data_IF_940578242120
#
_entry.id   IF_940578242120
#
_cell.length_a   1.000
_cell.length_b   1.000
_cell.length_c   1.000
_cell.angle_alpha   90.00
_cell.angle_beta   90.00
_cell.angle_gamma   90.00
#
_symmetry.space_group_name_H-M   'P 1'
#
loop_
_entity.id
_entity.type
_entity.pdbx_description
1 polymer ?
#
# COMPACT_ATOMS: atom_id res chain seq x y z
N UNK A 1 20.10 11.13 28.96
CA UNK A 1 19.38 9.57 28.53
C UNK A 1 18.66 9.84 27.52
N UNK A 2 18.88 9.53 26.54
CA UNK A 2 18.49 9.10 25.45
C UNK A 2 17.13 8.62 25.15
N UNK A 3 16.52 9.96 24.69
CA UNK A 3 14.98 9.17 24.23
C UNK A 3 14.91 8.45 23.28
N UNK A 4 15.02 6.91 23.40
CA UNK A 4 14.46 6.16 22.25
C UNK A 4 12.83 6.13 21.77
N UNK A 5 13.25 6.83 20.25
CA UNK A 5 12.72 6.84 19.65
C UNK A 5 11.68 5.70 19.51
N UNK A 6 10.17 6.18 19.92
CA UNK A 6 8.99 4.77 19.37
C UNK A 6 9.10 4.80 17.78
N UNK A 7 9.20 3.06 18.02
CA UNK A 7 9.39 2.69 16.39
C UNK A 7 7.98 2.67 15.77
N UNK A 8 7.87 2.94 14.57
CA UNK A 8 6.79 2.61 13.70
C UNK A 8 6.59 1.18 13.22
N UNK A 9 4.97 1.05 14.05
CA UNK A 9 4.11 -0.37 13.92
C UNK A 9 4.25 -0.56 12.57
N UNK A 10 4.30 -1.54 11.59
CA UNK A 10 3.75 -1.63 10.14
C UNK A 10 3.16 -2.89 10.34
N UNK A 11 2.52 -3.34 9.81
CA UNK A 11 1.80 -4.82 9.29
C UNK A 11 2.07 -4.76 8.00
N UNK A 12 2.76 -5.59 7.26
CA UNK A 12 2.98 -6.14 6.11
C UNK A 12 2.25 -7.28 5.65
N UNK A 13 0.31 -6.87 4.32
CA UNK A 13 -0.20 -8.02 4.55
C UNK A 13 0.27 -8.45 3.04
N UNK A 14 -0.12 -10.33 2.95
CA UNK A 14 0.19 -10.23 1.24
C UNK A 14 -0.72 -11.13 1.38
N UNK A 15 -1.17 -11.57 0.11
CA UNK A 15 -2.88 -12.20 -0.08
C UNK A 15 -2.13 -13.94 0.11
N UNK A 16 -0.81 -13.97 -0.25
CA UNK A 16 0.32 -14.95 0.21
C UNK A 16 -0.79 -16.70 -1.16
N UNK A 17 -0.90 -16.24 -2.04
CA UNK A 17 -1.69 -17.20 -3.29
C UNK A 17 -0.33 -17.97 -4.42
N UNK A 18 0.47 -16.79 -4.64
CA UNK A 18 1.16 -17.31 -5.41
C UNK A 18 2.16 -18.15 -4.72
N UNK A 19 2.76 -17.90 -3.18
CA UNK A 19 4.17 -18.76 -2.70
C UNK A 19 3.23 -19.67 -1.83
N UNK A 20 1.98 -19.90 -1.78
CA UNK A 20 1.79 -21.58 -0.81
C UNK A 20 1.90 -22.52 -1.95
N UNK A 21 2.42 -23.50 -1.24
CA UNK A 21 2.08 -25.25 -1.77
C UNK A 21 1.67 -25.96 -0.85
N UNK A 22 0.80 -25.58 0.06
CA UNK A 22 -0.44 -26.20 0.72
C UNK A 22 -1.78 -26.83 0.09
N UNK A 23 -1.34 -27.96 -0.44
CA UNK A 23 -2.77 -28.92 -0.91
C UNK A 23 -3.97 -28.39 -0.41
N UNK A 24 -4.28 -27.21 0.44
CA UNK A 24 -5.78 -26.54 0.19
C UNK A 24 -6.22 -26.38 -1.02
N UNK A 25 -6.40 -27.17 -1.69
CA UNK A 25 -7.20 -26.87 -3.00
C UNK A 25 -8.68 -25.62 -3.31
N UNK A 26 -7.59 -24.59 -3.19
CA UNK A 26 -8.08 -23.85 -3.50
C UNK A 26 -7.97 -23.57 -5.26
N UNK A 27 -9.15 -23.92 -6.31
CA UNK A 27 -9.34 -23.97 -7.48
C UNK A 27 -8.73 -23.04 -8.06
N UNK A 28 -8.42 -21.67 -7.78
CA UNK A 28 -7.81 -20.27 -8.51
C UNK A 28 -6.11 -20.27 -7.65
N UNK A 29 -5.69 -21.16 -7.16
CA UNK A 29 -4.26 -21.17 -6.93
C UNK A 29 -2.73 -21.70 -8.12
N UNK A 30 -2.25 -20.28 -8.41
CA UNK A 30 -1.02 -20.44 -9.16
C UNK A 30 -0.13 -20.38 -8.21
N UNK A 31 0.22 -21.45 -7.41
CA UNK A 31 1.28 -21.69 -6.76
C UNK A 31 2.15 -22.09 -7.68
N UNK A 32 3.40 -20.65 -8.10
CA UNK A 32 4.21 -20.53 -8.94
C UNK A 32 5.76 -21.13 -7.92
N UNK A 33 6.67 -22.11 -8.44
CA UNK A 33 7.41 -22.76 -7.97
C UNK A 33 8.60 -21.35 -8.26
N UNK A 34 8.74 -21.06 -9.12
CA UNK A 34 9.80 -19.69 -9.64
C UNK A 34 9.30 -18.60 -8.24
N UNK A 35 7.94 -18.38 -8.16
CA UNK A 35 7.53 -17.49 -6.53
C UNK A 35 8.37 -17.61 -5.82
N UNK A 36 8.46 -18.87 -5.12
CA UNK A 36 8.46 -19.77 -4.17
C UNK A 36 10.20 -19.65 -4.10
N UNK A 37 10.89 -19.65 -5.19
CA UNK A 37 12.68 -19.52 -5.28
C UNK A 37 12.75 -18.02 -4.97
N UNK A 38 12.13 -16.90 -5.62
CA UNK A 38 11.96 -15.92 -5.56
C UNK A 38 11.98 -15.01 -4.04
N UNK A 39 10.98 -15.53 -3.56
CA UNK A 39 10.65 -15.35 -2.40
C UNK A 39 9.96 -16.42 -1.20
N UNK A 40 11.07 -17.04 -0.94
CA UNK A 40 11.04 -18.06 0.32
C UNK A 40 10.45 -17.80 1.20
N UNK A 41 10.37 -16.47 1.87
CA UNK A 41 9.63 -16.29 2.87
C UNK A 41 8.55 -15.59 2.65
N UNK A 42 7.72 -15.48 1.64
CA UNK A 42 7.12 -14.52 0.80
C UNK A 42 7.26 -13.02 0.45
N UNK A 43 6.28 -12.88 -0.34
CA UNK A 43 6.42 -11.19 -1.05
C UNK A 43 6.05 -10.32 0.58
N UNK A 44 5.53 -10.80 1.61
CA UNK A 44 5.53 -10.01 3.13
C UNK A 44 7.26 -10.05 3.97
N UNK A 45 7.65 -11.32 3.66
CA UNK A 45 8.56 -11.79 3.88
C UNK A 45 9.72 -10.72 3.73
N UNK A 46 9.81 -10.62 2.48
CA UNK A 46 10.85 -10.04 1.50
C UNK A 46 10.57 -8.03 2.06
N UNK A 47 9.76 -7.44 1.81
CA UNK A 47 9.07 -6.41 2.41
C UNK A 47 9.70 -6.23 3.56
N UNK A 48 9.22 -7.16 5.07
CA UNK A 48 9.73 -7.20 5.99
C UNK A 48 11.00 -7.11 6.07
N UNK A 49 11.90 -7.35 5.59
CA UNK A 49 13.48 -7.93 5.44
C UNK A 49 13.87 -6.16 5.20
N UNK A 50 13.70 -5.14 4.27
CA UNK A 50 14.04 -4.44 3.98
C UNK A 50 13.13 -3.51 4.94
N UNK A 51 12.45 -2.94 5.48
CA UNK A 51 12.08 -2.60 6.82
C UNK A 51 12.80 -2.93 7.98
N UNK A 52 12.95 -3.97 8.36
CA UNK A 52 14.09 -4.14 9.51
C UNK A 52 15.55 -4.23 8.99
N UNK A 53 15.83 -3.82 8.02
CA UNK A 53 17.25 -3.03 7.76
C UNK A 53 17.29 -2.06 8.39
N UNK A 54 16.26 -0.63 8.16
CA UNK A 54 16.33 0.54 8.34
C UNK A 54 16.52 0.63 10.05
N UNK A 55 15.84 -0.11 10.98
CA UNK A 55 16.20 -0.17 12.55
C UNK A 55 14.56 1.18 12.79
N UNK A 56 14.21 1.51 12.28
CA UNK A 56 13.15 2.46 12.78
C UNK A 56 11.66 1.82 12.90
N UNK A 57 11.55 0.29 12.54
CA UNK A 57 10.25 -0.11 12.31
C UNK A 57 10.32 -1.59 13.33
N UNK A 58 8.64 -1.41 13.55
CA UNK A 58 8.50 -2.79 14.75
C UNK A 58 7.66 -3.59 13.20
N UNK A 59 7.53 -4.37 12.51
CA UNK A 59 6.87 -4.95 11.34
C UNK A 59 6.82 -6.74 12.01
N UNK A 60 5.30 -6.57 11.78
CA UNK A 60 4.90 -8.01 11.82
C UNK A 60 4.34 -8.27 10.01
N UNK A 61 3.95 -9.55 9.95
CA UNK A 61 3.31 -10.17 8.97
C UNK A 61 1.82 -10.59 9.37
N UNK A 62 1.27 -10.60 8.00
CA UNK A 62 -0.01 -11.00 7.87
C UNK A 62 -0.80 -11.43 6.12
N UNK A 63 -1.28 -12.53 6.55
CA UNK A 63 -1.83 -12.92 5.03
C UNK A 63 -2.83 -13.32 5.19
N UNK A 64 -4.10 -13.72 3.81
CA UNK A 64 -5.63 -13.62 3.60
C UNK A 64 -5.96 -14.76 4.22
N UNK A 65 -5.29 -16.27 3.95
CA UNK A 65 -5.57 -17.22 4.66
C UNK A 65 -5.05 -17.62 6.60
N UNK A 66 -4.36 -16.86 6.74
CA UNK A 66 -3.67 -16.79 8.38
C UNK A 66 -5.38 -17.00 9.35
N UNK A 67 -6.02 -16.60 9.25
CA UNK A 67 -7.31 -16.94 10.37
C UNK A 67 -8.58 -16.27 9.40
N UNK A 68 -9.54 -16.42 10.11
CA UNK A 68 -11.38 -15.65 9.68
C UNK A 68 -11.11 -14.62 9.76
N UNK A 69 -10.15 -13.72 9.75
CA UNK A 69 -10.13 -12.31 9.71
C UNK A 69 -8.63 -11.76 9.52
N UNK A 70 -7.82 -12.50 8.30
CA UNK A 70 -7.36 -12.46 7.25
C UNK A 70 -5.73 -11.64 8.28
N UNK A 71 -5.93 -12.31 9.18
CA UNK A 71 -4.75 -11.75 10.35
C UNK A 71 -4.92 -10.10 10.42
N UNK A 72 -5.66 -9.61 10.36
CA UNK A 72 -6.29 -8.23 10.34
C UNK A 72 -7.87 -7.89 11.43
N UNK A 73 -7.47 -8.48 12.72
CA UNK A 73 -8.18 -7.99 13.53
C UNK A 73 -8.14 -6.81 14.23
N UNK A 74 -8.95 -6.59 14.99
CA UNK A 74 -9.16 -5.33 15.50
C UNK A 74 -7.92 -4.84 16.36
N UNK A 75 -7.85 -5.82 17.07
CA UNK A 75 -6.63 -5.80 17.71
C UNK A 75 -5.35 -5.59 17.11
N UNK A 76 -5.02 -6.43 16.11
CA UNK A 76 -3.87 -6.16 14.80
C UNK A 76 -3.48 -4.57 14.50
N UNK A 77 -4.98 -4.50 13.72
CA UNK A 77 -5.07 -2.98 13.25
C UNK A 77 -5.08 -1.50 14.10
N UNK A 78 -5.54 -2.22 15.53
CA UNK A 78 -5.18 -0.90 16.44
C UNK A 78 -3.72 -0.80 17.25
N UNK A 79 -2.50 -2.03 16.66
CA UNK A 79 -1.31 -2.11 16.85
C UNK A 79 -0.81 -1.67 15.65
N UNK A 80 -1.30 -1.04 14.58
CA UNK A 80 -1.03 -0.80 13.39
C UNK A 80 -0.72 0.50 13.22
N UNK A 81 0.45 1.24 12.70
CA UNK A 81 0.44 3.09 12.24
C UNK A 81 0.78 2.40 11.00
N UNK A 82 1.17 1.58 10.13
CA UNK A 82 0.82 1.61 8.38
C UNK A 82 0.78 0.59 8.49
N UNK A 83 0.25 0.01 7.47
CA UNK A 83 -0.61 -0.74 6.51
C UNK A 83 0.21 -1.55 5.39
N UNK A 84 1.01 -2.03 5.01
CA UNK A 84 1.22 -2.40 3.61
C UNK A 84 0.27 -3.34 3.41
N UNK A 85 -0.28 -3.55 1.82
CA UNK A 85 -0.93 -3.97 1.44
C UNK A 85 -0.51 -4.64 -0.01
N UNK A 86 -0.39 -5.94 -0.39
CA UNK A 86 -0.04 -6.49 -1.44
C UNK A 86 -1.06 -7.75 -1.95
N UNK A 87 -1.57 -7.50 -2.70
CA UNK A 87 -2.79 -8.68 -3.64
C UNK A 87 -2.64 -8.66 -5.09
N UNK A 88 -3.21 -9.88 -5.55
CA UNK A 88 -2.91 -9.79 -7.39
C UNK A 88 -4.35 -10.40 -7.70
N UNK A 89 -4.59 -12.03 -7.43
CA UNK A 89 -5.62 -12.21 -7.97
C UNK A 89 -7.21 -12.80 -6.59
N UNK A 90 -6.50 -12.79 -5.19
CA UNK A 90 -8.11 -13.04 -4.66
C UNK A 90 -8.70 -11.98 -3.93
N UNK A 91 -8.45 -10.35 -4.01
CA UNK A 91 -8.88 -8.86 -4.12
C UNK A 91 -11.02 -9.45 -3.77
N UNK A 92 -11.32 -10.44 -4.28
CA UNK A 92 -12.53 -10.61 -3.93
C UNK A 92 -12.58 -11.29 -2.82
N UNK A 93 -12.04 -12.28 -2.07
CA UNK A 93 -11.99 -13.11 -1.24
C UNK A 93 -11.75 -12.04 0.19
N UNK A 94 -10.78 -10.78 0.27
CA UNK A 94 -11.30 -10.26 1.47
C UNK A 94 -12.26 -9.84 1.59
N UNK A 95 -12.81 -10.05 3.08
CA UNK A 95 -13.86 -10.30 3.76
C UNK A 95 -14.06 -8.61 3.61
N UNK A 96 -15.44 -8.16 3.81
CA UNK A 96 -16.02 -6.68 3.61
C UNK A 96 -16.14 -5.73 5.08
N UNK A 97 -15.86 -6.62 6.16
CA UNK A 97 -16.22 -6.48 7.57
C UNK A 97 -14.43 -5.95 7.71
N UNK A 98 -13.65 -7.08 7.54
CA UNK A 98 -12.05 -6.71 7.15
C UNK A 98 -11.54 -4.92 6.50
N UNK A 99 -12.05 -5.26 5.36
CA UNK A 99 -12.25 -4.04 4.85
C UNK A 99 -12.52 -2.75 5.38
N UNK A 100 -13.76 -2.64 5.95
CA UNK A 100 -14.72 -1.46 6.48
C UNK A 100 -13.31 -0.85 7.59
N UNK A 101 -12.91 -2.21 8.72
CA UNK A 101 -12.07 -1.52 9.49
C UNK A 101 -10.78 -0.91 9.41
N UNK A 102 -10.04 -1.79 8.54
CA UNK A 102 -9.33 -0.72 7.33
C UNK A 102 -9.21 0.64 6.86
N UNK A 103 -10.77 0.72 6.79
CA UNK A 103 -11.05 2.26 6.06
C UNK A 103 -11.08 3.01 7.28
N UNK A 104 -12.27 2.36 8.49
CA UNK A 104 -11.99 3.25 9.68
C UNK A 104 -10.69 3.57 10.15
N UNK A 105 -9.44 2.66 10.18
CA UNK A 105 -8.82 2.98 10.72
C UNK A 105 -7.60 4.02 9.85
N UNK A 106 -7.78 3.86 8.52
CA UNK A 106 -7.02 4.88 7.44
C UNK A 106 -7.66 6.24 7.90
N UNK A 107 -9.06 6.21 7.89
CA UNK A 107 -10.08 7.79 7.91
C UNK A 107 -9.44 8.15 9.54
N UNK A 108 -9.13 6.99 10.49
CA UNK A 108 -8.57 8.07 12.00
C UNK A 108 -6.94 8.21 11.89
N UNK A 109 -6.31 7.85 11.01
CA UNK A 109 -4.57 8.33 10.82
C UNK A 109 -3.86 7.47 10.59
N UNK A 110 -4.14 6.02 10.40
CA UNK A 110 -3.31 4.93 10.17
C UNK A 110 -3.03 5.13 8.69
N UNK A 111 -1.63 4.57 8.03
CA UNK A 111 -1.11 5.31 7.14
C UNK A 111 -1.72 3.58 5.96
N UNK A 112 -1.39 3.98 4.51
CA UNK A 112 -1.59 2.36 3.65
C UNK A 112 -0.59 2.80 2.79
N UNK A 113 -0.29 1.63 2.48
CA UNK A 113 0.73 1.61 1.09
C UNK A 113 0.32 0.54 0.19
N UNK A 114 0.03 0.72 -0.42
CA UNK A 114 -0.99 -0.38 -1.80
C UNK A 114 0.69 -0.38 -2.85
N UNK A 115 0.36 -1.70 -3.18
CA UNK A 115 1.53 -2.29 -4.03
C UNK A 115 0.85 -2.78 -5.08
N UNK A 116 1.70 -2.68 -6.07
CA UNK A 116 1.49 -3.20 -7.87
C UNK A 116 0.30 -4.06 -7.85
N UNK A 117 -0.50 -4.98 -8.37
CA UNK A 117 -2.00 -4.85 -7.96
C UNK A 117 -2.73 -5.01 -7.38
N UNK A 118 -1.86 -4.69 -5.84
CA UNK A 118 -2.96 -4.01 -5.11
C UNK A 118 -4.02 -3.11 -5.06
N UNK A 119 -4.04 -2.03 -6.36
CA UNK A 119 -4.71 -0.94 -7.10
C UNK A 119 -5.94 -1.69 -7.49
N UNK A 120 -6.54 -2.80 -7.38
CA UNK A 120 -7.78 -3.99 -7.53
C UNK A 120 -8.23 -4.01 -6.24
N UNK A 121 -7.21 -3.74 -5.49
CA UNK A 121 -7.84 -4.09 -3.91
C UNK A 121 -9.34 -3.42 -3.42
N UNK A 122 -10.23 -4.13 -2.31
CA UNK A 122 -11.25 -3.65 -2.19
C UNK A 122 -10.90 -2.22 -1.40
N UNK A 123 -9.68 -2.83 -0.29
CA UNK A 123 -9.27 -1.21 0.49
C UNK A 123 -9.42 0.00 -0.64
N UNK A 124 -8.47 -0.53 -1.53
CA UNK A 124 -7.89 0.44 -2.43
C UNK A 124 -8.66 1.44 -3.09
N UNK A 125 -9.33 0.51 -3.65
CA UNK A 125 -10.93 1.11 -4.86
C UNK A 125 -12.12 1.68 -3.92
N UNK A 126 -12.32 1.61 -2.64
CA UNK A 126 -12.90 2.40 -1.51
C UNK A 126 -12.48 3.53 -1.07
N UNK A 127 -11.07 3.91 -0.84
CA UNK A 127 -10.37 5.18 -0.92
C UNK A 127 -10.41 5.42 -1.65
N UNK A 128 -10.04 4.93 -2.84
CA UNK A 128 -10.34 5.80 -4.28
C UNK A 128 -11.70 6.82 -4.42
N UNK A 129 -12.67 6.08 -4.36
CA UNK A 129 -13.72 6.05 -5.01
C UNK A 129 -14.28 5.58 -6.53
N UNK A 130 -12.71 4.91 -7.12
CA UNK A 130 -12.93 5.07 -8.60
C UNK A 130 -12.23 3.58 -9.07
N UNK A 131 -12.75 3.07 -10.50
CA UNK A 131 -12.60 1.53 -10.78
C UNK A 131 -10.90 0.66 -10.03
N UNK A 132 -9.64 1.94 -10.22
CA UNK A 132 -8.33 2.23 -9.84
C UNK A 132 -7.98 0.94 -11.43
N UNK A 133 -9.03 0.89 -12.23
CA UNK A 133 -8.64 -0.26 -13.24
C UNK A 133 -7.39 0.69 -14.16
N UNK A 134 -6.33 0.22 -14.57
CA UNK A 134 -5.03 0.38 -15.80
C UNK A 134 -4.62 -0.66 -16.73
N UNK A 135 -3.32 -0.38 -17.72
CA UNK A 135 -3.99 -0.84 -18.61
C UNK A 135 -2.70 -1.76 -18.32
N UNK A 136 -2.48 -3.11 -18.93
CA UNK A 136 -1.05 -3.93 -18.46
C UNK A 136 -0.67 -4.81 -19.28
N UNK A 137 0.57 -5.89 -19.12
CA UNK A 137 0.71 -6.31 -20.47
C UNK A 137 2.09 -7.13 -19.19
N UNK A 138 1.98 -8.73 -20.08
CA UNK A 138 3.54 -9.49 -18.89
C UNK A 138 4.39 -9.70 -20.38
N UNK A 139 5.11 -9.30 -20.27
CA UNK A 139 6.47 -9.47 -21.25
C UNK A 139 7.80 -9.51 -20.77
N UNK A 140 8.12 -9.14 -19.90
CA UNK A 140 9.07 -9.39 -19.03
C UNK A 140 9.90 -7.83 -19.65
N UNK A 141 9.29 -6.81 -19.53
CA UNK A 141 9.85 -5.62 -19.76
C UNK A 141 10.44 -5.05 -18.55
N UNK A 142 11.77 -4.32 -19.43
CA UNK A 142 12.61 -3.20 -18.49
C UNK A 142 11.42 -1.70 -18.41
N UNK A 143 11.55 -1.50 -16.96
CA UNK A 143 11.01 -0.30 -16.53
C UNK A 143 12.28 0.56 -16.26
N UNK A 144 12.19 1.72 -16.24
CA UNK A 144 12.43 2.83 -15.88
C UNK A 144 11.78 3.67 -14.99
N UNK A 145 12.33 3.90 -13.89
CA UNK A 145 11.38 4.06 -12.66
C UNK A 145 12.59 6.03 -12.60
N UNK A 146 10.99 7.46 -12.89
CA UNK A 146 11.63 8.58 -12.63
C UNK A 146 11.11 8.88 -11.66
N UNK A 147 11.90 9.80 -10.61
CA UNK A 147 11.57 10.37 -9.38
C UNK A 147 11.55 12.12 -10.01
N UNK A 148 10.12 12.58 -10.18
CA UNK A 148 9.29 13.57 -10.50
C UNK A 148 9.58 14.18 -9.49
N UNK A 149 9.45 14.44 -8.26
CA UNK A 149 8.95 15.12 -7.00
C UNK A 149 10.73 14.58 -6.17
N UNK A 150 11.41 15.67 -6.49
CA UNK A 150 12.42 15.03 -5.40
C UNK A 150 12.85 15.77 -4.49
N UNK A 151 11.93 17.00 -3.63
CA UNK A 151 11.59 17.46 -2.81
C UNK A 151 10.91 16.23 -1.52
N UNK A 152 10.12 15.36 -2.56
CA UNK A 152 8.81 14.89 -1.57
C UNK A 152 9.82 13.90 -0.38
N UNK A 153 9.19 13.90 0.53
CA UNK A 153 10.17 12.68 1.08
C UNK A 153 10.22 11.31 1.49
N UNK A 154 9.15 10.58 0.25
CA UNK A 154 9.57 9.48 0.38
C UNK A 154 10.71 9.36 -1.00
N UNK A 155 10.73 10.29 -2.10
CA UNK A 155 12.08 10.19 -2.87
C UNK A 155 13.20 10.59 -1.96
N UNK A 156 13.63 10.73 -0.76
CA UNK A 156 14.97 11.11 -0.11
C UNK A 156 15.35 9.93 -0.27
N UNK A 157 16.84 9.82 -0.99
CA UNK A 157 18.21 9.27 -1.16
C UNK A 157 17.65 8.05 -2.19
N UNK A 158 16.64 8.45 -2.70
CA UNK A 158 16.25 7.37 -4.27
C UNK A 158 17.40 8.77 -5.61
N UNK A 159 17.91 7.75 -6.50
CA UNK A 159 18.40 8.60 -7.60
C UNK A 159 17.06 9.43 -8.30
N UNK A 160 17.85 10.15 -9.27
CA UNK A 160 16.79 10.56 -10.65
C UNK A 160 16.26 9.45 -11.32
N UNK A 161 16.52 8.90 -11.73
CA UNK A 161 16.08 7.72 -12.17
C UNK A 161 16.95 6.08 -11.36
N UNK A 162 15.91 4.74 -11.88
CA UNK A 162 16.64 3.65 -11.82
C UNK A 162 16.14 2.79 -12.71
N UNK A 163 16.52 1.39 -12.71
CA UNK A 163 15.74 0.64 -13.77
C UNK A 163 15.44 -1.02 -12.93
N UNK A 164 14.23 -1.42 -13.08
CA UNK A 164 14.32 -2.75 -12.64
C UNK A 164 14.05 -3.38 -13.91
N UNK A 165 14.98 -4.66 -14.30
CA UNK A 165 15.29 -5.22 -15.17
C UNK A 165 14.06 -5.75 -16.11
N UNK A 166 13.35 -6.54 -15.38
CA UNK A 166 12.39 -7.49 -15.78
C UNK A 166 11.22 -7.38 -15.04
N UNK A 167 9.65 -6.59 -15.25
CA UNK A 167 8.38 -6.65 -14.96
C UNK A 167 7.55 -6.61 -15.78
N UNK A 168 6.04 -6.46 -14.99
CA UNK A 168 4.93 -6.40 -15.87
C UNK A 168 4.41 -5.08 -16.02
N UNK A 169 4.40 -4.52 -16.98
CA UNK A 169 3.99 -3.23 -17.23
C UNK A 169 2.90 -2.86 -17.17
N UNK A 170 2.88 -1.67 -16.31
CA UNK A 170 1.43 -0.71 -16.36
C UNK A 170 1.28 0.52 -17.16
N UNK A 171 0.11 0.91 -17.79
CA UNK A 171 0.15 1.82 -18.14
C UNK A 171 -1.25 2.63 -18.45
N UNK A 172 -1.11 3.90 -18.79
CA UNK A 172 -1.99 5.37 -18.42
C UNK A 172 -3.23 4.57 -19.68
N UNK A 173 -4.17 4.78 -19.00
CA UNK A 173 -4.99 5.99 -17.99
C UNK A 173 -5.10 4.72 -16.65
N UNK A 174 -4.91 5.20 -15.74
CA UNK A 174 -4.60 5.27 -14.55
C UNK A 174 -6.01 5.45 -13.34
N UNK A 175 -7.13 5.08 -13.17
CA UNK A 175 -8.52 5.48 -13.63
C UNK A 175 -8.65 5.40 -11.99
N UNK A 176 -7.98 6.82 -11.06
CA UNK A 176 -7.60 7.22 -9.69
C UNK A 176 -7.86 8.81 -9.85
N UNK A 177 -8.56 9.02 -8.68
CA UNK A 177 -8.66 10.88 -8.58
C UNK A 177 -7.58 11.02 -8.72
N UNK A 178 -7.20 12.70 -9.14
CA UNK A 178 -6.29 13.45 -8.87
C UNK A 178 -5.20 13.05 -7.62
N UNK A 179 -4.00 12.99 -7.75
CA UNK A 179 -3.06 12.26 -6.80
C UNK A 179 -2.95 13.57 -5.80
N UNK A 180 -2.90 13.58 -4.74
CA UNK A 180 -1.74 15.03 -4.35
C UNK A 180 -0.39 15.32 -4.86
N UNK A 181 0.55 14.63 -4.67
CA UNK A 181 1.70 14.19 -5.88
C UNK A 181 1.73 13.05 -6.58
N UNK A 182 2.32 13.04 -7.55
CA UNK A 182 3.12 12.40 -7.95
C UNK A 182 4.48 12.09 -7.65
N UNK A 183 5.28 10.95 -7.05
CA UNK A 183 6.08 11.25 -6.85
C UNK A 183 7.09 10.45 -7.74
N UNK A 184 6.61 9.49 -8.13
CA UNK A 184 7.65 8.35 -8.93
C UNK A 184 6.37 8.20 -10.47
N UNK A 185 7.13 8.34 -11.67
CA UNK A 185 6.61 7.67 -13.22
C UNK A 185 7.41 6.87 -14.03
N UNK A 186 6.89 5.68 -14.25
CA UNK A 186 7.48 4.95 -15.07
C UNK A 186 7.26 4.80 -16.68
N UNK A 187 7.96 4.58 -17.10
CA UNK A 187 8.40 4.55 -18.95
C UNK A 187 8.91 3.29 -18.93
N UNK A 188 8.39 1.99 -19.80
CA UNK A 188 8.55 0.89 -19.94
C UNK A 188 9.05 0.70 -20.96
N UNK A 189 9.61 -0.49 -21.77
CA UNK A 189 10.33 -0.57 -22.88
C UNK A 189 9.46 -0.42 -24.29
N UNK A 190 8.53 -0.98 -23.78
CA UNK A 190 7.21 -0.52 -24.93
C UNK A 190 7.06 0.59 -25.41
N UNK A 191 6.98 1.46 -24.40
CA UNK A 191 7.12 3.07 -24.65
C UNK A 191 5.76 3.68 -23.93
N UNK A 192 5.21 2.78 -23.15
CA UNK A 192 4.09 3.15 -22.29
C UNK A 192 4.63 4.08 -20.94
N UNK A 193 3.84 4.66 -20.58
CA UNK A 193 4.02 5.47 -19.26
C UNK A 193 3.04 5.80 -18.43
N UNK A 194 3.71 5.08 -16.60
CA UNK A 194 2.40 5.36 -15.75
C UNK A 194 3.00 6.70 -14.67
N UNK A 195 1.68 6.35 -13.76
CA UNK A 195 1.71 7.53 -12.65
C UNK A 195 2.47 6.24 -11.61
N UNK A 196 3.56 5.88 -11.22
CA UNK A 196 3.88 4.66 -10.65
C UNK A 196 3.92 4.91 -9.01
N UNK A 197 4.15 6.29 -9.23
CA UNK A 197 4.37 6.49 -7.30
C UNK A 197 3.62 7.81 -6.55
N UNK A 198 2.24 7.09 -6.42
CA UNK A 198 1.19 8.95 -6.49
C UNK A 198 0.86 8.51 -5.02
N UNK A 199 0.63 9.63 -4.11
CA UNK A 199 -0.17 9.67 -2.84
C UNK A 199 -1.31 10.60 -2.60
N UNK A 200 -2.42 10.15 -1.33
CA UNK A 200 -3.07 10.76 -1.43
C UNK A 200 -3.69 11.00 0.28
N UNK A 201 -4.00 11.93 0.26
CA UNK A 201 -4.84 11.66 1.77
C UNK A 201 -6.23 11.28 1.98
N UNK A 202 -6.66 10.96 3.00
CA UNK A 202 -8.11 10.36 3.25
C UNK A 202 -8.48 10.48 4.79
N UNK A 203 -9.44 11.04 5.67
CA UNK A 203 -9.44 11.77 6.71
C UNK A 203 -8.01 12.27 6.89
N UNK A 204 -7.22 11.49 7.82
CA UNK A 204 -6.56 11.66 9.05
C UNK A 204 -4.95 11.10 8.38
N UNK A 205 -5.71 9.80 7.52
CA UNK A 205 -4.68 9.19 7.18
C UNK A 205 -3.62 9.36 5.76
N UNK A 206 -3.11 8.81 5.65
CA UNK A 206 -1.74 8.68 4.26
C UNK A 206 -1.86 7.59 3.69
N UNK A 207 -2.10 7.66 2.17
CA UNK A 207 -2.27 6.83 1.27
C UNK A 207 -0.93 6.62 0.37
N UNK A 208 0.23 6.04 -0.27
CA UNK A 208 0.86 5.56 -1.00
C UNK A 208 0.37 4.64 -1.94
N UNK A 209 0.40 4.55 -2.96
CA UNK A 209 0.57 3.58 -4.20
C UNK A 209 1.68 3.59 -5.47
N UNK A 210 2.28 2.50 -5.27
CA UNK A 210 3.38 1.91 -5.66
C UNK A 210 3.43 0.64 -6.69
N UNK A 211 3.32 1.14 -8.13
CA UNK A 211 3.17 0.27 -9.25
C UNK A 211 4.31 -1.03 -9.14
N UNK A 212 6.01 -0.68 -9.28
CA UNK A 212 7.23 -1.61 -8.78
C UNK A 212 6.61 -3.12 -8.31
N UNK A 213 6.32 -4.06 -8.60
CA UNK A 213 5.96 -5.18 -7.04
C UNK A 213 5.73 -6.47 -8.26
N UNK A 214 5.90 -6.99 -9.24
CA UNK A 214 4.96 -8.13 -9.49
C UNK A 214 5.34 -9.66 -8.71
N UNK A 215 5.49 -10.31 -8.87
CA UNK A 215 5.55 -11.79 -8.26
C UNK A 215 6.72 -12.61 -8.47
N UNK A 216 6.50 -12.46 -10.04
CA UNK A 216 7.32 -13.48 -10.48
C UNK A 216 8.82 -13.05 -10.92
N UNK A 217 9.29 -11.58 -10.47
CA UNK A 217 10.39 -10.64 -10.46
C UNK A 217 11.36 -10.68 -8.93
N UNK A 218 12.17 -10.54 -8.89
CA UNK A 218 13.14 -10.23 -7.24
C UNK A 218 13.10 -8.75 -6.83
N UNK A 219 11.88 -8.47 -7.48
CA UNK A 219 11.62 -6.60 -7.15
C UNK A 219 11.74 -5.97 -5.82
N UNK A 220 11.21 -6.88 -5.32
CA UNK A 220 11.74 -6.18 -3.53
C UNK A 220 13.29 -6.46 -3.01
N UNK A 221 14.16 -6.98 -3.46
CA UNK A 221 15.07 -7.18 -3.51
C UNK A 221 15.84 -5.98 -3.90
N UNK A 222 15.31 -5.03 -4.60
CA UNK A 222 15.98 -3.90 -5.56
C UNK A 222 16.41 -2.98 -4.26
N UNK A 223 17.48 -2.12 -4.37
CA UNK A 223 18.08 -1.29 -3.13
C UNK A 223 17.21 0.01 -3.13
N UNK A 224 17.05 0.10 -4.56
CA UNK A 224 16.42 1.74 -4.84
C UNK A 224 14.65 0.84 -4.42
N UNK A 225 13.83 0.40 -4.89
CA UNK A 225 12.22 -0.01 -4.60
C UNK A 225 12.59 -0.01 -2.60
N UNK A 226 13.61 -0.89 -2.32
CA UNK A 226 13.30 -1.20 -0.87
C UNK A 226 13.60 0.05 0.06
N UNK A 227 14.83 1.24 -0.63
CA UNK A 227 14.55 2.82 0.08
C UNK A 227 13.21 3.63 0.04
N UNK A 228 12.19 3.34 -1.13
CA UNK A 228 11.06 3.51 -1.56
C UNK A 228 10.12 3.35 -0.27
N UNK A 229 10.21 1.78 0.01
CA UNK A 229 9.16 0.91 0.96
C UNK A 229 9.39 2.06 2.00
N UNK A 230 10.37 2.30 2.67
CA UNK A 230 11.43 2.51 3.73
C UNK A 230 10.18 3.96 4.18
N UNK A 231 10.83 5.04 3.25
CA UNK A 231 10.38 6.14 2.89
C UNK A 231 8.99 6.32 2.97
N UNK A 232 8.35 5.66 2.51
CA UNK A 232 7.05 5.57 2.19
C UNK A 232 5.86 5.15 3.62
N UNK A 233 6.69 4.31 5.06
CA UNK A 233 6.39 3.56 5.76
C UNK A 233 6.48 5.14 6.53
N UNK A 234 7.37 5.57 6.72
CA UNK A 234 7.89 7.26 7.54
C UNK A 234 7.08 8.06 7.36
N UNK A 235 6.98 8.44 5.56
CA UNK A 235 5.88 9.49 5.10
C UNK A 235 4.31 9.39 5.76
N UNK A 236 4.03 7.99 5.41
CA UNK A 236 2.65 7.28 6.04
C UNK A 236 2.23 7.45 7.37
N UNK A 237 3.38 6.88 8.33
CA UNK A 237 3.12 7.25 9.54
C UNK A 237 2.30 8.25 10.51
N UNK A 238 1.44 7.84 11.61
CA UNK A 238 0.61 9.21 11.50
C UNK A 238 0.76 9.87 12.38
N UNK A 239 0.59 11.52 11.76
CA UNK A 239 0.41 12.45 12.02
C UNK A 239 0.19 13.04 13.81
N UNK A 240 -0.95 12.49 13.40
CA UNK A 240 -2.40 12.76 14.50
C UNK A 240 -3.42 11.49 14.35
N UNK A 241 -3.48 10.91 15.24
CA UNK A 241 -5.06 10.59 15.65
C UNK A 241 -6.26 10.71 15.53
N UNK A 242 -7.35 10.13 15.35
CA UNK A 242 -8.37 10.90 15.49
C UNK A 242 -9.67 10.36 15.27
N UNK A 243 -10.91 10.71 15.26
CA UNK A 243 -12.06 10.04 14.82
C UNK A 243 -12.57 11.56 14.04
N UNK A 244 -12.89 11.21 13.02
CA UNK A 244 -13.24 12.28 12.09
C UNK A 244 -14.81 12.34 11.95
N UNK A 245 -15.48 13.29 12.82
CA UNK A 245 -16.89 13.47 13.02
C UNK A 245 -17.65 14.58 13.22
N UNK A 246 -18.75 15.02 12.65
CA UNK A 246 -19.89 15.43 13.04
C UNK A 246 -19.75 15.94 14.90
N UNK A 247 -20.03 16.64 15.28
CA UNK A 247 -20.75 16.82 16.85
C UNK A 247 -22.12 17.93 16.71
N UNK A 248 -23.08 17.27 17.11
CA UNK A 248 -24.09 18.06 16.62
C UNK A 248 -24.03 19.43 17.88
N UNK A 249 -24.34 20.47 17.75
CA UNK A 249 -24.18 21.45 18.35
C UNK A 249 -25.58 21.78 18.87
N UNK A 250 -25.77 21.73 19.99
CA UNK A 250 -27.02 21.92 20.72
C UNK A 250 -27.25 23.20 21.26
N UNK A 251 -26.40 24.51 21.16
CA UNK A 251 -26.45 25.97 21.96
C UNK A 251 -25.99 26.21 20.80
N UNK A 252 -26.79 27.32 20.74
CA UNK A 252 -26.37 28.06 19.04
C UNK A 252 -25.27 29.32 19.77
N UNK A 253 -23.92 29.32 19.01
CA UNK A 253 -23.59 31.27 19.41
C UNK A 253 -23.70 32.13 19.37
N UNK A 254 -25.15 32.45 19.06
CA UNK A 254 -25.82 33.30 19.15
C UNK A 254 -27.36 33.33 18.85
N UNK A 255 -28.15 33.98 19.19
CA UNK A 255 -29.40 34.00 19.66
C UNK A 255 -30.14 33.69 18.16
N UNK A 256 -30.60 32.75 18.06
CA UNK A 256 -31.08 32.66 16.53
C UNK A 256 -32.74 33.17 16.65
N UNK A 257 -32.80 34.19 15.67
CA UNK A 257 -34.54 34.67 15.45
C UNK A 257 -34.96 34.11 14.31
N UNK A 258 -36.18 33.31 14.64
CA UNK A 258 -36.41 32.07 14.04
C UNK A 258 -38.10 33.18 13.77
N UNK A 259 -37.72 33.47 12.32
CA UNK A 259 -39.09 34.25 11.57
C UNK A 259 -39.84 33.14 10.97
N UNK A 260 -40.56 32.61 11.92
CA UNK A 260 -41.72 31.57 11.42
C UNK A 260 -42.65 32.70 10.55
N UNK A 261 -42.70 32.39 9.10
CA UNK A 261 -44.00 32.78 8.16
C UNK A 261 -44.69 31.46 8.31
#
# INVERSE_FOLDING_TARGET
MEMKMKKIRVTVWNEYRHETTDGIAHPKRVGDDLVREIYPHGIHGAIKEALDLDGDFEVRCAWLDQDSEHGLSEEVLNNTDVLFWWGHCAHGEVKNEVVDRIQARVLAGMGLVVLHSGHKSKIFMRMMGTTCDLKWRVADEKERVWRVESAHPIAAGVPDNFVVPNTEMYGERFDIPTPKDTVFISWYEGGEVFRSGVTFERGLGRIFYFAPGHETYPIYYDENIRKVLCNAAKWCAPRIWGTPGCIRVEQPLEEIKSVRV
#
